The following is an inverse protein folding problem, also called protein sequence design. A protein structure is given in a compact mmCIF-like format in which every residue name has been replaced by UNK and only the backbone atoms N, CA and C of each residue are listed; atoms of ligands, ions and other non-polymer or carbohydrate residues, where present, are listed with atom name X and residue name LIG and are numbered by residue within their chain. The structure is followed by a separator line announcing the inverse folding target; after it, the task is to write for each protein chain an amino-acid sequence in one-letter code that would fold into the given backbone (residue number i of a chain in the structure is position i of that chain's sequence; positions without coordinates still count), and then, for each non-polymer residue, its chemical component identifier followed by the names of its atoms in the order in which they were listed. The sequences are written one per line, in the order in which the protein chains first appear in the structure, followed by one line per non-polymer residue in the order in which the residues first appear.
data_IF_144024427278
#
_entry.id   IF_144024427278
#
_cell.length_a   1.000
_cell.length_b   1.000
_cell.length_c   1.000
_cell.angle_alpha   90.00
_cell.angle_beta   90.00
_cell.angle_gamma   90.00
#
_symmetry.space_group_name_H-M   'P 1'
#
loop_
_entity.id
_entity.type
_entity.pdbx_description
1 polymer ?
#
# COMPACT_ATOMS: atom_id res chain seq x y z
N UNK A 1 19.30 -22.46 -3.94
CA UNK A 1 19.57 -21.21 -4.74
C UNK A 1 18.49 -19.97 -4.57
N UNK A 2 16.65 -20.41 -5.10
CA UNK A 2 15.77 -19.81 -4.71
C UNK A 2 15.33 -19.41 -3.38
N UNK A 3 15.10 -19.91 -2.59
CA UNK A 3 15.14 -19.97 -1.06
C UNK A 3 16.12 -18.59 -0.41
N UNK A 4 17.11 -18.79 -0.69
CA UNK A 4 17.89 -17.71 -0.26
C UNK A 4 17.76 -16.25 -1.15
N UNK A 5 17.13 -16.11 -2.04
CA UNK A 5 16.71 -14.63 -3.22
C UNK A 5 15.46 -14.57 -2.35
N UNK A 6 14.54 -15.36 -2.38
CA UNK A 6 13.30 -15.02 -1.62
C UNK A 6 12.92 -14.83 -0.29
N UNK A 7 14.16 -15.28 0.77
CA UNK A 7 14.45 -14.65 1.80
C UNK A 7 15.28 -13.33 2.05
N UNK A 8 15.90 -13.11 0.89
CA UNK A 8 16.82 -11.60 0.83
C UNK A 8 15.54 -10.36 0.15
N UNK A 9 14.33 -10.70 -0.57
CA UNK A 9 13.78 -9.58 -0.82
C UNK A 9 12.32 -9.61 0.05
N UNK A 10 12.31 -10.90 0.74
CA UNK A 10 11.05 -10.96 2.13
C UNK A 10 11.51 -9.93 3.01
N UNK A 11 13.37 -9.90 3.20
CA UNK A 11 13.83 -8.73 4.03
C UNK A 11 13.58 -7.79 3.54
N UNK A 12 13.78 -6.78 2.48
CA UNK A 12 13.74 -5.81 2.12
C UNK A 12 12.17 -5.25 1.53
N UNK A 13 11.19 -6.21 1.16
CA UNK A 13 10.26 -5.53 1.19
C UNK A 13 9.04 -4.81 1.95
N UNK A 14 8.76 -4.02 1.46
CA UNK A 14 8.17 -2.46 2.93
C UNK A 14 7.00 -3.17 3.38
N UNK A 15 6.42 -4.39 3.04
CA UNK A 15 5.33 -4.47 3.39
C UNK A 15 5.54 -5.47 4.66
N UNK A 16 6.45 -6.53 4.41
CA UNK A 16 6.69 -7.39 5.47
C UNK A 16 7.65 -6.14 6.33
N UNK A 17 8.41 -5.30 6.28
CA UNK A 17 8.73 -4.57 7.42
C UNK A 17 7.83 -3.75 8.01
N UNK A 18 6.69 -3.28 7.66
CA UNK A 18 5.81 -2.61 8.27
C UNK A 18 4.70 -4.02 9.17
N UNK A 19 4.68 -5.43 8.75
CA UNK A 19 4.24 -5.82 9.28
C UNK A 19 4.82 -6.24 10.84
N UNK A 20 6.00 -6.54 10.23
CA UNK A 20 7.26 -7.34 11.71
C UNK A 20 7.53 -5.51 12.64
N UNK A 21 7.07 -4.40 12.37
CA UNK A 21 8.02 -3.33 13.09
C UNK A 21 7.13 -3.53 14.53
N UNK A 22 8.20 -3.35 15.67
CA UNK A 22 7.55 -3.02 16.72
C UNK A 22 6.57 -1.62 16.70
N UNK A 23 4.96 -1.72 16.65
CA UNK A 23 4.74 0.19 16.01
C UNK A 23 3.42 -0.67 16.47
N UNK A 24 2.18 0.09 16.79
CA UNK A 24 1.46 -0.12 17.36
C UNK A 24 0.45 -0.40 16.13
N UNK A 25 -0.96 -1.12 15.86
CA UNK A 25 -1.41 -1.97 14.70
C UNK A 25 -2.40 -0.79 13.99
N UNK A 26 -2.77 0.02 14.67
CA UNK A 26 -3.31 1.48 14.28
C UNK A 26 -2.29 1.88 12.90
N UNK A 27 -0.66 2.19 13.29
CA UNK A 27 0.29 2.88 12.75
C UNK A 27 0.64 1.55 11.28
N UNK A 28 0.34 0.54 11.70
CA UNK A 28 0.81 -0.44 10.46
C UNK A 28 -0.57 -0.28 9.61
N UNK A 29 -1.53 -0.36 10.02
CA UNK A 29 -2.91 -0.71 9.17
C UNK A 29 -2.78 0.30 8.61
N UNK A 30 -2.80 2.04 9.06
CA UNK A 30 -2.08 3.30 7.88
C UNK A 30 -0.83 3.25 7.39
N UNK A 31 0.09 2.80 7.08
CA UNK A 31 1.35 2.30 6.72
C UNK A 31 0.90 1.16 5.90
N UNK A 32 0.50 0.11 5.56
CA UNK A 32 -0.25 -1.05 5.01
C UNK A 32 -1.21 0.01 3.80
N UNK A 33 -1.88 0.94 4.00
CA UNK A 33 -3.21 1.05 3.50
C UNK A 33 -1.94 2.43 2.26
N UNK A 34 -1.00 2.74 2.83
CA UNK A 34 -0.43 4.11 1.97
C UNK A 34 0.35 3.01 0.94
N UNK A 35 1.14 1.78 1.30
CA UNK A 35 2.01 1.01 0.15
C UNK A 35 0.63 0.01 -0.51
N UNK A 36 -0.52 0.11 -0.19
CA UNK A 36 -1.27 -0.44 -0.64
C UNK A 36 -1.53 0.57 -2.30
N UNK A 37 -1.68 1.41 -2.17
CA UNK A 37 -2.03 3.06 -2.64
C UNK A 37 -1.06 2.89 -3.94
N UNK A 38 0.11 2.50 -3.47
CA UNK A 38 1.38 2.86 -4.05
C UNK A 38 1.42 1.84 -5.15
N UNK A 39 1.46 0.48 -4.71
CA UNK A 39 1.03 -0.25 -5.65
C UNK A 39 -0.17 -0.46 -6.92
N UNK A 40 -0.93 0.48 -6.36
CA UNK A 40 -1.58 0.48 -7.39
C UNK A 40 -1.58 1.20 -8.03
N UNK A 41 -0.75 2.53 -7.91
CA UNK A 41 -0.69 3.86 -8.64
C UNK A 41 0.52 3.28 -9.55
N UNK A 42 1.44 2.66 -9.00
CA UNK A 42 2.73 2.29 -9.93
C UNK A 42 2.21 2.02 -11.37
N UNK A 43 1.52 0.97 -11.56
CA UNK A 43 0.93 0.90 -13.00
C UNK A 43 0.66 1.67 -14.10
N UNK A 44 -0.15 2.46 -13.34
CA UNK A 44 -0.81 3.14 -13.70
C UNK A 44 0.73 4.87 -14.41
N UNK A 45 0.98 4.61 -13.19
CA UNK A 45 2.40 6.06 -13.28
C UNK A 45 3.38 5.35 -13.98
N UNK A 46 3.79 4.44 -14.52
CA UNK A 46 4.76 3.97 -15.60
C UNK A 46 3.95 3.49 -16.50
N UNK A 47 2.93 3.24 -17.26
CA UNK A 47 2.22 3.32 -18.65
C UNK A 47 2.44 4.60 -18.91
N UNK A 48 2.09 6.20 -17.87
CA UNK A 48 2.48 7.12 -18.15
C UNK A 48 3.14 8.30 -18.08
N UNK A 49 4.88 7.50 -17.42
CA UNK A 49 5.93 8.10 -17.58
C UNK A 49 6.57 7.17 -18.97
N UNK A 50 6.20 6.27 -19.28
CA UNK A 50 7.10 5.70 -20.35
C UNK A 50 6.43 5.78 -21.75
N UNK A 51 4.73 6.50 -21.99
CA UNK A 51 4.31 6.40 -22.83
C UNK A 51 3.73 4.85 -23.17
N UNK A 52 3.31 4.05 -22.71
CA UNK A 52 3.24 2.63 -23.02
C UNK A 52 2.79 2.41 -23.85
N UNK A 53 1.46 2.84 -23.69
CA UNK A 53 0.06 2.50 -24.26
C UNK A 53 -0.97 4.03 -24.19
N UNK A 54 -1.45 4.60 -25.50
CA UNK A 54 -2.22 5.72 -25.86
C UNK A 54 -3.25 5.09 -26.66
N UNK A 55 -4.20 5.30 -26.13
CA UNK A 55 -4.92 6.03 -25.07
C UNK A 55 -4.68 4.82 -23.83
N UNK A 56 -5.17 5.85 -22.19
CA UNK A 56 -4.42 4.78 -20.99
C UNK A 56 -5.39 3.95 -21.15
N UNK A 57 -5.38 2.57 -21.11
CA UNK A 57 -5.76 1.86 -20.31
C UNK A 57 -6.87 1.72 -19.63
N UNK A 58 -8.86 1.71 -19.76
CA UNK A 58 -9.47 1.82 -18.59
C UNK A 58 -9.32 1.59 -17.48
N UNK A 59 -8.39 -0.39 -17.39
CA UNK A 59 -8.39 -0.89 -16.54
C UNK A 59 -7.32 -0.53 -16.00
N UNK A 60 -6.77 0.26 -16.25
CA UNK A 60 -5.60 0.68 -15.36
C UNK A 60 -5.78 2.35 -14.42
N UNK A 61 -6.68 2.63 -14.92
CA UNK A 61 -7.46 3.80 -14.24
C UNK A 61 -8.59 3.00 -13.45
N UNK A 62 -9.09 2.11 -13.61
CA UNK A 62 -10.32 1.09 -12.60
C UNK A 62 -9.13 1.00 -11.66
N UNK A 63 -8.12 -0.02 -11.88
CA UNK A 63 -7.40 -0.40 -10.92
C UNK A 63 -6.84 0.26 -9.50
N UNK A 64 -6.17 1.55 -10.25
CA UNK A 64 -5.95 2.84 -9.47
C UNK A 64 -6.81 3.14 -8.50
N UNK A 65 -8.11 3.69 -9.47
CA UNK A 65 -9.42 4.24 -8.64
C UNK A 65 -10.04 3.35 -7.36
N UNK A 66 -9.64 1.85 -7.64
CA UNK A 66 -10.47 1.13 -6.45
C UNK A 66 -9.52 0.85 -5.51
N UNK A 67 -8.24 0.44 -5.91
CA UNK A 67 -7.28 0.33 -5.12
C UNK A 67 -6.82 2.16 -3.59
N UNK A 68 -7.12 2.97 -4.88
CA UNK A 68 -6.96 4.16 -3.61
C UNK A 68 -8.18 4.23 -2.85
N UNK A 69 -9.25 4.13 -3.50
CA UNK A 69 -10.70 3.78 -2.47
C UNK A 69 -10.57 2.95 -1.30
N UNK A 70 -9.74 1.71 -1.40
CA UNK A 70 -9.66 0.55 -0.32
C UNK A 70 -8.81 1.17 0.47
N UNK A 71 -7.76 1.98 -0.06
CA UNK A 71 -6.19 2.19 0.84
C UNK A 71 -6.99 3.51 1.70
N UNK A 72 -7.91 4.62 1.11
CA UNK A 72 -8.21 5.44 1.95
C UNK A 72 -9.65 4.87 3.20
N UNK A 73 -10.31 3.83 2.73
CA UNK A 73 -11.29 3.12 3.86
C UNK A 73 -9.82 2.74 4.98
N UNK A 74 -9.11 2.36 4.16
CA UNK A 74 -7.72 1.17 5.39
C UNK A 74 -7.17 2.70 6.36
N UNK A 75 -7.20 3.66 5.30
CA UNK A 75 -6.80 4.72 6.49
C UNK A 75 -7.39 5.30 7.35
N UNK A 76 -8.68 5.78 7.14
CA UNK A 76 -9.45 6.40 7.81
C UNK A 76 -10.10 5.17 9.10
N UNK A 77 -9.62 3.79 9.02
CA UNK A 77 -10.30 3.63 10.06
C UNK A 77 -8.45 2.96 10.72
N UNK A 78 -7.81 3.29 10.53
CA UNK A 78 -6.79 3.11 10.83
C UNK A 78 -6.50 4.39 11.87
N UNK A 79 -6.68 5.41 11.44
CA UNK A 79 -6.54 6.73 11.87
C UNK A 79 -7.83 6.75 13.48
N UNK A 80 -8.85 6.72 12.81
CA UNK A 80 -9.96 6.41 13.51
C UNK A 80 -9.84 5.53 15.00
N UNK A 81 -9.19 4.53 14.15
CA UNK A 81 -8.35 3.66 15.78
C UNK A 81 -7.52 4.20 16.54
N UNK A 82 -6.45 5.16 16.09
CA UNK A 82 -5.62 5.53 16.54
C UNK A 82 -6.26 6.75 17.65
N UNK A 83 -6.92 7.57 17.05
CA UNK A 83 -7.83 8.48 17.85
C UNK A 83 -8.71 7.91 19.04
N UNK A 84 -9.20 7.17 18.89
CA UNK A 84 -10.19 6.34 19.69
C UNK A 84 -9.03 6.16 20.77
N UNK A 85 -8.08 4.87 20.34
CA UNK A 85 -7.33 4.62 21.96
C UNK A 85 -6.99 5.83 22.30
N UNK A 86 -6.27 6.94 21.64
CA UNK A 86 -5.57 7.96 21.97
C UNK A 86 -6.47 8.73 23.41
N UNK A 87 -7.96 8.74 23.03
CA UNK A 87 -8.70 9.51 23.56
C UNK A 87 -9.42 8.93 24.75
N UNK A 88 -9.79 7.67 24.64
CA UNK A 88 -10.14 7.08 25.62
C UNK A 88 -8.97 6.14 26.59
N UNK A 89 -8.32 6.36 26.98
CA UNK A 89 -7.04 6.22 27.27
C UNK A 89 -6.91 6.99 28.42
#
# INVERSE_FOLDING_TARGET
MFKRMLNSVWRHNPITRIVYAKAEKEIKLIALSLVLVLVCALPLMLNNLFQLVEPTPKFLVYLFAGGALLAHVGFLVGLSAMICKNYFR
#
